data_IF_465603813025
#
_entry.id   IF_465603813025
#
_cell.length_a   1.000
_cell.length_b   1.000
_cell.length_c   1.000
_cell.angle_alpha   90.00
_cell.angle_beta   90.00
_cell.angle_gamma   90.00
#
_symmetry.space_group_name_H-M   'P 1'
#
loop_
_entity.id
_entity.type
_entity.pdbx_description
1 polymer ?
#
# COMPACT_ATOMS: atom_id res chain seq x y z
N UNK A 1 11.59 -32.74 -37.07
CA UNK A 1 11.45 -33.29 -38.79
C UNK A 1 10.69 -34.11 -38.62
N UNK A 2 9.56 -33.42 -39.14
CA UNK A 2 8.54 -32.97 -40.48
C UNK A 2 7.72 -32.44 -40.24
N UNK A 3 7.53 -31.28 -40.34
CA UNK A 3 6.46 -30.45 -41.38
C UNK A 3 5.38 -30.91 -42.30
N UNK A 4 4.52 -30.82 -42.21
CA UNK A 4 3.73 -30.99 -43.43
C UNK A 4 2.71 -29.91 -43.55
N UNK A 5 3.06 -29.15 -44.79
CA UNK A 5 2.22 -27.87 -45.20
C UNK A 5 0.81 -28.23 -45.89
N UNK A 6 0.11 -27.73 -45.72
CA UNK A 6 -1.04 -27.64 -47.36
C UNK A 6 -1.42 -25.91 -47.14
N UNK A 7 -1.40 -25.78 -48.52
CA UNK A 7 -1.39 -24.17 -48.83
C UNK A 7 -2.72 -24.39 -50.05
N UNK A 8 -3.37 -23.47 -49.99
CA UNK A 8 -4.09 -22.77 -50.97
C UNK A 8 -4.67 -21.08 -50.36
N UNK A 9 -4.23 -20.35 -51.48
CA UNK A 9 -4.33 -20.11 -53.04
C UNK A 9 -5.06 -19.27 -52.89
N UNK A 10 -5.25 -17.78 -53.19
CA UNK A 10 -5.93 -16.38 -53.92
C UNK A 10 -7.13 -16.46 -54.07
N UNK A 11 -7.40 -15.11 -54.49
CA UNK A 11 -7.15 -13.83 -54.85
C UNK A 11 -7.71 -12.78 -54.78
N UNK A 12 -6.71 -11.46 -54.85
CA UNK A 12 -6.97 -9.92 -55.46
C UNK A 12 -7.97 -9.09 -54.69
N UNK A 13 -7.63 -7.66 -53.96
CA UNK A 13 -6.62 -6.97 -54.43
C UNK A 13 -6.92 -6.06 -55.18
N UNK A 14 -6.66 -4.26 -55.61
CA UNK A 14 -6.83 -3.24 -56.28
C UNK A 14 -8.26 -3.25 -56.47
N UNK A 15 -8.19 -1.95 -56.75
CA UNK A 15 -7.90 -0.35 -56.37
C UNK A 15 -8.91 0.95 -57.00
N UNK A 16 -9.15 1.41 -55.79
CA UNK A 16 -9.83 3.38 -56.03
C UNK A 16 -9.57 4.42 -57.32
N UNK A 17 -10.35 4.84 -57.53
CA UNK A 17 -10.23 5.76 -58.36
C UNK A 17 -11.14 7.13 -58.33
N UNK A 18 -11.00 8.73 -57.80
CA UNK A 18 -11.88 9.52 -57.65
C UNK A 18 -12.68 10.04 -58.77
N UNK A 19 -13.70 11.06 -58.62
CA UNK A 19 -13.76 12.07 -59.30
C UNK A 19 -15.54 12.90 -58.97
N UNK A 20 -15.81 13.97 -59.00
CA UNK A 20 -15.78 15.40 -59.65
C UNK A 20 -15.97 16.36 -58.24
N UNK A 21 -15.43 17.65 -58.73
CA UNK A 21 -16.37 18.66 -57.72
C UNK A 21 -17.03 19.46 -58.98
N UNK A 22 -17.81 20.80 -58.37
CA UNK A 22 -17.81 21.69 -58.62
C UNK A 22 -18.97 22.08 -60.05
N UNK A 23 -20.13 23.11 -59.53
CA UNK A 23 -21.49 23.66 -60.09
C UNK A 23 -22.20 24.55 -59.31
N UNK A 24 -21.90 25.76 -59.66
CA UNK A 24 -22.97 26.77 -59.18
C UNK A 24 -24.35 27.15 -60.03
N UNK A 25 -25.39 28.26 -59.26
CA UNK A 25 -25.52 28.97 -59.46
C UNK A 25 -26.99 29.50 -58.55
N UNK A 26 -27.27 30.67 -58.26
CA UNK A 26 -28.36 31.71 -58.43
C UNK A 26 -29.24 31.53 -57.32
N UNK A 27 -29.86 32.70 -56.46
CA UNK A 27 -31.09 33.42 -56.46
C UNK A 27 -31.88 33.73 -55.07
N UNK A 28 -31.61 35.06 -54.90
CA UNK A 28 -32.80 36.17 -54.27
C UNK A 28 -33.14 35.67 -52.76
N UNK A 29 -32.48 36.92 -51.84
CA UNK A 29 -33.89 37.87 -51.02
C UNK A 29 -34.85 36.74 -50.12
N UNK A 30 -34.60 37.18 -48.85
CA UNK A 30 -35.38 37.57 -47.62
C UNK A 30 -34.62 38.02 -46.23
N UNK A 31 -35.05 39.68 -45.83
CA UNK A 31 -34.94 40.14 -44.42
C UNK A 31 -34.71 39.23 -43.40
N UNK A 32 -33.60 40.74 -42.49
CA UNK A 32 -33.64 40.08 -41.20
C UNK A 32 -34.73 40.58 -40.29
N UNK A 33 -34.55 39.53 -38.97
CA UNK A 33 -34.92 40.05 -38.15
C UNK A 33 -33.80 39.42 -36.73
N UNK A 34 -33.43 40.39 -36.49
CA UNK A 34 -32.51 40.55 -35.24
C UNK A 34 -33.55 40.52 -33.68
N UNK A 35 -32.77 39.35 -33.21
CA UNK A 35 -33.10 39.19 -31.63
C UNK A 35 -31.89 39.01 -31.23
N UNK A 36 -31.41 39.64 -30.36
CA UNK A 36 -30.60 39.54 -29.32
C UNK A 36 -31.02 38.09 -28.56
N UNK A 37 -29.65 37.28 -28.34
CA UNK A 37 -29.72 36.06 -27.45
C UNK A 37 -29.56 36.82 -25.96
N UNK A 38 -31.00 36.75 -25.46
CA UNK A 38 -30.65 36.77 -24.00
C UNK A 38 -29.32 36.32 -23.49
N UNK A 39 -28.96 36.79 -22.77
CA UNK A 39 -27.55 36.11 -22.23
C UNK A 39 -28.08 35.16 -20.72
N UNK A 40 -28.29 33.86 -21.57
CA UNK A 40 -27.97 32.42 -21.12
C UNK A 40 -26.87 32.44 -19.99
N UNK A 41 -27.07 32.55 -18.41
CA UNK A 41 -26.08 32.20 -17.21
C UNK A 41 -26.45 30.78 -17.27
N UNK A 42 -25.22 30.44 -18.34
CA UNK A 42 -25.17 28.72 -18.52
C UNK A 42 -24.63 28.36 -17.42
N UNK A 43 -25.42 27.47 -16.38
CA UNK A 43 -24.85 26.57 -15.23
C UNK A 43 -23.42 26.11 -15.72
N UNK A 44 -22.02 26.25 -15.46
CA UNK A 44 -20.81 25.87 -15.48
C UNK A 44 -21.30 24.33 -15.00
N UNK A 45 -21.40 23.65 -16.24
CA UNK A 45 -20.81 21.73 -15.60
C UNK A 45 -20.46 21.98 -14.37
N UNK A 46 -20.59 20.68 -13.93
CA UNK A 46 -19.77 19.93 -12.51
C UNK A 46 -18.05 20.18 -13.08
N UNK A 47 -17.30 20.64 -12.14
CA UNK A 47 -16.30 20.12 -12.27
C UNK A 47 -15.81 18.90 -12.03
N UNK A 48 -15.17 17.60 -12.59
CA UNK A 48 -15.23 16.70 -12.54
C UNK A 48 -13.40 15.71 -12.29
N UNK A 49 -13.61 15.30 -11.47
CA UNK A 49 -12.17 14.85 -11.01
C UNK A 49 -12.23 13.61 -10.93
N UNK A 50 -11.10 12.49 -11.10
CA UNK A 50 -10.78 11.55 -11.42
C UNK A 50 -10.06 11.01 -9.85
N UNK A 51 -10.69 9.88 -9.31
CA UNK A 51 -9.74 9.27 -7.95
C UNK A 51 -9.37 7.96 -8.43
N UNK A 52 -8.43 7.56 -8.91
CA UNK A 52 -8.13 6.17 -8.42
C UNK A 52 -7.69 5.47 -7.03
N UNK A 53 -8.18 4.90 -6.58
CA UNK A 53 -8.14 3.92 -5.58
C UNK A 53 -8.16 2.85 -5.26
N UNK A 54 -7.40 1.63 -5.13
CA UNK A 54 -7.68 0.17 -4.92
C UNK A 54 -8.84 -0.20 -4.34
N UNK A 55 -9.45 -1.24 -4.64
CA UNK A 55 -10.72 -2.07 -4.45
C UNK A 55 -10.96 -2.08 -3.07
N UNK A 56 -9.76 -3.15 -2.27
CA UNK A 56 -9.85 -3.49 -1.20
C UNK A 56 -9.67 -2.31 -0.02
N UNK A 57 -8.88 -1.20 -0.22
CA UNK A 57 -8.53 -0.08 0.66
C UNK A 57 -9.78 0.41 1.81
N UNK A 58 -11.22 0.32 0.68
CA UNK A 58 -12.50 0.91 1.69
C UNK A 58 -13.79 0.22 1.26
N UNK A 59 -14.77 -0.62 1.93
CA UNK A 59 -15.93 -0.79 1.88
C UNK A 59 -16.34 0.38 0.29
N UNK A 60 -17.52 -0.42 -0.18
CA UNK A 60 -18.08 0.64 -1.52
C UNK A 60 -18.96 1.79 -0.72
N UNK A 61 -19.54 1.13 0.97
CA UNK A 61 -20.10 1.58 1.48
C UNK A 61 -19.52 2.91 2.15
N UNK A 62 -18.32 2.44 2.78
CA UNK A 62 -17.46 3.78 3.39
C UNK A 62 -17.05 4.91 2.21
N UNK A 63 -16.70 4.05 1.10
CA UNK A 63 -16.21 5.56 -0.15
C UNK A 63 -17.45 6.28 -0.14
N UNK A 64 -18.82 5.95 -0.34
CA UNK A 64 -20.16 6.74 -0.93
C UNK A 64 -20.23 7.47 0.56
N UNK A 65 -20.23 7.18 1.71
CA UNK A 65 -20.41 7.91 2.95
C UNK A 65 -19.32 9.23 2.48
N UNK A 66 -17.90 9.12 2.24
CA UNK A 66 -16.76 9.88 2.23
C UNK A 66 -17.45 10.81 0.86
N UNK A 67 -17.87 10.39 -0.29
CA UNK A 67 -18.03 11.16 -1.87
C UNK A 67 -19.14 12.29 -1.45
N UNK A 68 -20.05 11.35 -0.45
CA UNK A 68 -21.34 12.48 -0.26
C UNK A 68 -21.00 13.39 0.38
N UNK A 69 -20.15 13.01 1.86
CA UNK A 69 -19.78 14.43 2.17
C UNK A 69 -18.83 15.30 1.52
N UNK A 70 -18.44 14.73 0.85
CA UNK A 70 -17.22 16.01 0.14
C UNK A 70 -18.34 16.54 -1.13
N UNK A 71 -19.36 15.78 -1.35
CA UNK A 71 -19.96 16.71 -2.17
C UNK A 71 -20.87 17.45 -1.77
N UNK A 72 -21.68 17.65 -0.53
CA UNK A 72 -21.58 18.38 0.19
C UNK A 72 -21.04 19.74 0.68
N UNK A 73 -20.02 19.61 1.12
CA UNK A 73 -18.93 20.81 1.18
C UNK A 73 -18.60 21.43 -0.58
N UNK A 74 -18.18 20.59 -1.29
CA UNK A 74 -18.09 20.69 -2.96
C UNK A 74 -18.92 20.69 -3.94
N UNK A 75 -20.57 21.28 -3.68
CA UNK A 75 -21.32 20.72 -4.53
C UNK A 75 -20.95 20.98 -5.90
N UNK A 76 -20.10 21.71 -6.59
CA UNK A 76 -19.90 21.88 -8.13
C UNK A 76 -18.66 21.25 -7.97
N UNK A 77 -18.23 19.90 -7.01
CA UNK A 77 -17.13 19.05 -7.82
C UNK A 77 -17.90 17.75 -8.06
N UNK A 78 -17.38 16.73 -9.02
CA UNK A 78 -18.23 15.58 -9.31
C UNK A 78 -16.70 14.39 -9.39
N UNK A 79 -16.86 13.72 -8.13
CA UNK A 79 -15.87 12.07 -8.09
C UNK A 79 -16.14 11.44 -9.08
N UNK A 80 -15.65 10.94 -9.75
CA UNK A 80 -15.28 9.80 -10.59
C UNK A 80 -14.25 8.76 -10.02
N UNK A 81 -14.54 7.68 -9.50
CA UNK A 81 -13.88 6.60 -9.40
C UNK A 81 -13.31 5.82 -10.15
N UNK A 82 -11.91 6.03 -10.13
CA UNK A 82 -11.19 4.51 -11.47
C UNK A 82 -10.87 3.23 -10.08
N UNK A 83 -11.99 2.14 -9.88
CA UNK A 83 -11.12 1.17 -9.49
C UNK A 83 -10.11 0.28 -10.00
N UNK A 84 -8.77 0.58 -8.78
CA UNK A 84 -7.59 -0.87 -10.02
C UNK A 84 -7.17 -1.77 -8.48
N UNK A 85 -7.99 -2.98 -9.01
CA UNK A 85 -6.82 -4.30 -8.14
C UNK A 85 -6.09 -4.45 -8.74
N UNK A 86 -4.62 -5.22 -7.65
CA UNK A 86 -3.76 -4.79 -7.73
C UNK A 86 -2.92 -6.48 -6.86
N UNK A 87 -1.84 -6.77 -7.21
CA UNK A 87 -1.61 -7.67 -5.74
C UNK A 87 -0.10 -7.69 -4.62
N UNK A 88 -0.15 -6.23 -5.16
CA UNK A 88 0.79 -5.12 -4.25
C UNK A 88 0.53 -3.49 -4.76
N UNK A 89 1.57 -3.15 -3.91
CA UNK A 89 2.13 -1.77 -4.04
C UNK A 89 2.91 -1.76 -5.59
N UNK A 90 3.96 -2.58 -5.56
CA UNK A 90 4.47 -2.25 -7.52
C UNK A 90 3.30 -2.63 -8.50
N UNK A 91 2.76 -3.64 -8.39
CA UNK A 91 1.47 -3.97 -9.38
C UNK A 91 0.55 -2.73 -9.68
N UNK A 92 0.49 -2.27 -8.38
CA UNK A 92 -0.58 -0.93 -8.18
C UNK A 92 -0.02 0.16 -9.33
N UNK A 93 1.13 0.44 -8.98
CA UNK A 93 2.17 1.86 -9.44
C UNK A 93 1.80 1.48 -11.12
N UNK A 94 2.57 -0.17 -11.47
CA UNK A 94 2.97 -0.04 -12.58
C UNK A 94 1.18 0.49 -13.22
N UNK A 95 0.05 -0.20 -12.66
CA UNK A 95 -1.00 -0.19 -13.79
C UNK A 95 -1.16 1.49 -13.80
N UNK A 96 -0.75 2.42 -12.91
CA UNK A 96 -1.24 3.78 -12.66
C UNK A 96 0.07 4.47 -13.65
N UNK A 97 0.94 4.10 -13.94
CA UNK A 97 2.05 4.74 -14.81
C UNK A 97 1.27 4.07 -16.35
N UNK A 98 0.55 3.31 -16.88
CA UNK A 98 0.15 2.41 -17.76
C UNK A 98 -1.36 3.04 -18.29
N UNK A 99 -1.98 3.90 -17.24
CA UNK A 99 -2.91 4.62 -17.66
C UNK A 99 -2.42 5.93 -18.22
N UNK A 100 -1.20 6.42 -17.40
CA UNK A 100 -0.76 8.02 -17.92
C UNK A 100 -0.46 7.72 -19.27
N UNK A 101 0.58 6.87 -19.31
CA UNK A 101 1.29 6.16 -20.60
C UNK A 101 0.11 6.35 -21.65
N UNK A 102 -0.89 5.88 -21.43
CA UNK A 102 -1.97 5.65 -22.48
C UNK A 102 -2.71 6.64 -22.53
N UNK A 103 -2.36 7.42 -22.02
CA UNK A 103 -3.17 9.24 -22.06
C UNK A 103 -4.81 9.49 -21.66
N UNK A 104 -5.05 8.53 -20.28
CA UNK A 104 -6.20 8.07 -19.51
C UNK A 104 -5.43 8.48 -18.24
N UNK A 105 -4.52 9.23 -17.78
CA UNK A 105 -4.16 9.76 -16.41
C UNK A 105 -5.24 10.43 -15.82
N UNK A 106 -5.26 9.95 -14.45
CA UNK A 106 -6.61 10.24 -13.54
C UNK A 106 -5.63 11.88 -12.39
N UNK A 107 -6.58 11.94 -12.04
CA UNK A 107 -6.38 13.59 -11.31
C UNK A 107 -5.53 12.95 -9.63
N UNK A 108 -6.52 12.70 -8.98
CA UNK A 108 -6.21 12.22 -8.01
C UNK A 108 -5.71 10.84 -8.26
N UNK A 109 -4.30 10.09 -7.01
CA UNK A 109 -4.40 8.84 -6.98
C UNK A 109 -3.42 8.24 -5.64
N UNK A 110 -4.03 7.28 -4.93
CA UNK A 110 -3.46 6.84 -3.92
C UNK A 110 -2.20 6.16 -4.07
N UNK A 111 -1.24 6.79 -2.74
CA UNK A 111 0.22 6.64 -2.85
C UNK A 111 0.65 5.93 -1.59
N UNK A 112 0.88 5.20 -1.60
CA UNK A 112 1.85 4.32 -0.10
C UNK A 112 3.44 5.39 -0.34
N UNK A 113 4.24 5.01 0.94
CA UNK A 113 5.59 5.53 0.63
C UNK A 113 6.21 5.12 -0.34
N UNK A 114 6.22 3.86 -0.89
CA UNK A 114 6.86 2.77 -1.61
C UNK A 114 6.88 3.56 -2.97
N UNK A 115 5.82 4.35 -3.30
CA UNK A 115 5.49 5.03 -4.60
C UNK A 115 6.05 6.36 -4.54
N UNK A 116 5.77 7.48 -3.56
CA UNK A 116 6.05 8.38 -3.25
C UNK A 116 7.13 9.03 -4.45
N UNK A 117 8.61 9.06 -3.65
CA UNK A 117 9.55 9.33 -4.39
C UNK A 117 9.77 8.75 -6.07
N UNK A 118 8.78 7.53 -6.38
CA UNK A 118 9.03 7.11 -7.69
C UNK A 118 8.26 8.23 -8.84
N UNK A 119 6.94 8.98 -8.45
CA UNK A 119 5.72 9.76 -9.25
C UNK A 119 6.76 11.31 -8.87
N UNK A 120 7.18 11.53 -7.74
CA UNK A 120 7.55 12.81 -7.54
C UNK A 120 9.02 12.72 -8.14
N UNK A 121 9.70 11.53 -8.58
CA UNK A 121 10.93 12.00 -9.36
C UNK A 121 10.85 12.16 -11.08
N UNK A 122 9.56 11.34 -11.31
CA UNK A 122 9.47 11.24 -12.79
C UNK A 122 8.86 12.38 -13.27
N UNK A 123 8.45 13.57 -12.31
CA UNK A 123 8.34 14.76 -12.38
C UNK A 123 6.15 14.56 -12.38
N UNK A 124 5.31 13.51 -12.18
CA UNK A 124 4.25 13.44 -12.35
C UNK A 124 3.37 14.00 -11.67
N UNK A 125 4.42 14.48 -10.47
CA UNK A 125 2.89 15.01 -9.27
C UNK A 125 2.98 16.50 -9.15
N UNK A 126 2.02 17.05 -8.75
CA UNK A 126 1.60 18.26 -8.68
C UNK A 126 2.23 19.04 -6.91
N UNK A 127 3.10 19.49 -7.24
CA UNK A 127 3.11 20.45 -6.04
C UNK A 127 1.76 21.27 -4.58
N UNK A 128 2.01 21.13 -3.65
CA UNK A 128 0.50 21.85 -3.09
C UNK A 128 0.65 22.40 -2.44
N UNK A 129 1.97 23.21 -2.32
CA UNK A 129 2.41 24.27 -1.51
C UNK A 129 1.47 26.01 -1.61
N UNK A 130 1.34 26.06 -3.26
CA UNK A 130 0.81 26.83 -3.11
C UNK A 130 -0.73 26.90 -3.41
N UNK A 131 -1.20 25.64 -3.43
CA UNK A 131 -2.42 25.64 -3.54
C UNK A 131 -3.21 25.72 -1.71
N UNK A 132 -2.17 25.33 -0.39
CA UNK A 132 -2.50 25.28 0.55
C UNK A 132 -2.25 26.97 1.33
N UNK A 133 -1.97 27.35 0.50
CA UNK A 133 -1.87 28.84 0.62
C UNK A 133 -3.28 30.00 0.18
N UNK A 134 -3.51 29.60 -1.09
CA UNK A 134 -4.85 30.01 -1.76
C UNK A 134 -5.85 29.45 -1.15
N UNK A 135 -5.83 28.28 -0.66
CA UNK A 135 -7.03 27.81 0.07
C UNK A 135 -6.86 26.98 1.14
N UNK A 136 -6.26 27.84 2.18
CA UNK A 136 -6.20 27.39 3.93
C UNK A 136 -7.19 26.53 4.33
N UNK A 137 -8.74 26.80 4.03
CA UNK A 137 -9.55 26.35 4.94
C UNK A 137 -9.67 24.93 4.29
N UNK A 138 -9.50 24.19 3.03
CA UNK A 138 -9.46 23.12 2.62
C UNK A 138 -8.73 21.82 3.64
N UNK A 139 -7.37 22.71 4.20
CA UNK A 139 -6.62 21.66 4.75
C UNK A 139 -6.89 21.55 6.22
N UNK A 140 -7.63 20.61 6.81
CA UNK A 140 -8.11 20.25 8.08
C UNK A 140 -6.61 20.34 9.09
N UNK A 141 -6.38 21.39 9.70
CA UNK A 141 -5.37 21.27 10.98
C UNK A 141 -4.12 20.32 10.53
N UNK A 142 -3.44 20.86 10.05
CA UNK A 142 -2.20 20.51 9.59
C UNK A 142 -1.06 19.76 10.33
N UNK A 143 -1.37 20.26 11.47
CA UNK A 143 -0.31 19.94 12.78
C UNK A 143 -0.73 18.42 13.27
N UNK A 144 -1.70 18.29 12.87
CA UNK A 144 -2.58 17.40 14.00
C UNK A 144 -2.26 16.01 12.89
N UNK A 145 -1.31 15.98 11.60
CA UNK A 145 -1.11 15.14 11.18
C UNK A 145 0.25 14.75 11.74
N UNK A 146 0.64 13.84 12.11
CA UNK A 146 1.85 13.29 12.98
C UNK A 146 3.45 13.65 11.91
N UNK A 147 3.78 14.22 12.18
CA UNK A 147 4.93 14.65 11.38
C UNK A 147 5.73 13.95 10.76
N UNK A 148 6.65 12.74 11.50
CA UNK A 148 7.09 11.76 11.00
C UNK A 148 6.23 10.96 9.87
N UNK A 149 4.77 10.35 10.00
CA UNK A 149 4.44 9.66 8.98
C UNK A 149 3.93 10.94 7.43
N UNK A 150 4.00 11.95 7.56
CA UNK A 150 3.69 13.26 6.80
C UNK A 150 4.87 13.19 6.15
N UNK A 151 6.09 13.21 6.91
CA UNK A 151 7.79 13.29 6.33
C UNK A 151 8.15 12.58 4.67
N UNK A 152 6.87 11.41 4.50
CA UNK A 152 7.45 10.62 3.19
C UNK A 152 6.68 10.99 2.13
N UNK A 153 5.61 12.46 2.27
CA UNK A 153 5.27 12.87 1.18
C UNK A 153 5.62 14.51 1.62
N UNK A 154 6.94 15.35 1.93
CA UNK A 154 7.54 15.94 1.58
C UNK A 154 8.85 15.87 0.84
N UNK A 155 9.25 16.22 0.09
CA UNK A 155 10.09 16.03 -1.10
C UNK A 155 10.55 16.91 -1.34
N UNK A 156 12.06 17.66 -0.77
CA UNK A 156 12.79 18.55 -1.45
C UNK A 156 11.89 19.84 -0.98
N UNK A 157 11.18 19.60 0.59
CA UNK A 157 10.39 21.14 0.97
C UNK A 157 9.12 20.88 0.40
N UNK A 158 8.86 20.22 -0.64
CA UNK A 158 7.64 20.38 -1.43
C UNK A 158 6.51 19.27 -0.53
N UNK A 159 5.64 19.82 -0.45
CA UNK A 159 4.24 18.99 0.31
C UNK A 159 3.15 18.64 -1.18
N UNK A 160 3.52 17.10 -1.41
CA UNK A 160 2.74 16.19 -2.46
C UNK A 160 1.71 15.74 -2.39
N UNK A 161 1.74 15.08 -0.76
CA UNK A 161 0.46 14.94 -0.48
C UNK A 161 0.09 15.08 0.91
N UNK A 162 -1.08 14.93 1.76
CA UNK A 162 -1.73 14.73 3.23
C UNK A 162 -1.47 13.56 3.33
N UNK A 163 -1.04 12.94 4.63
CA UNK A 163 -0.92 11.73 5.17
C UNK A 163 -2.31 11.42 5.67
N UNK A 164 -2.94 10.02 5.58
CA UNK A 164 -4.06 9.78 5.26
C UNK A 164 -4.22 8.45 6.28
N UNK A 165 -3.44 7.65 6.29
CA UNK A 165 -2.99 6.16 6.99
C UNK A 165 -2.03 5.53 7.27
N UNK A 166 -1.47 4.94 8.13
CA UNK A 166 0.01 4.40 8.39
C UNK A 166 -0.25 3.04 8.56
N UNK A 167 0.64 2.26 8.65
CA UNK A 167 0.88 0.77 9.08
C UNK A 167 2.04 0.50 9.75
N UNK A 168 2.03 -0.36 11.08
CA UNK A 168 3.43 -1.15 11.28
C UNK A 168 3.55 -2.56 11.31
N UNK A 169 4.46 -3.11 12.00
CA UNK A 169 4.55 -4.03 12.21
C UNK A 169 4.42 -5.00 13.72
N UNK A 170 3.37 -5.55 14.07
CA UNK A 170 3.64 -6.16 15.11
C UNK A 170 2.63 -7.29 15.13
N UNK A 171 3.26 -7.92 16.32
CA UNK A 171 2.89 -9.82 16.71
C UNK A 171 1.46 -9.84 16.90
N UNK A 172 0.50 -10.97 15.88
CA UNK A 172 -1.10 -11.50 16.38
C UNK A 172 -0.96 -12.09 16.98
N UNK A 173 -1.82 -12.79 17.89
CA UNK A 173 -1.98 -14.14 18.93
C UNK A 173 -3.47 -14.60 18.43
N UNK A 174 -3.55 -15.45 18.42
CA UNK A 174 -4.81 -16.10 18.65
C UNK A 174 -4.87 -16.64 20.37
N UNK A 175 -6.12 -15.81 20.65
CA UNK A 175 -5.67 -16.12 22.20
C UNK A 175 -6.22 -17.24 22.53
N UNK A 176 -7.33 -17.84 21.82
CA UNK A 176 -7.71 -19.01 22.61
C UNK A 176 -6.60 -20.21 22.45
N UNK A 177 -5.62 -19.97 21.55
CA UNK A 177 -4.66 -20.86 21.60
C UNK A 177 -3.22 -21.31 22.62
N UNK A 178 -3.18 -19.51 22.65
CA UNK A 178 -2.45 -19.26 24.08
C UNK A 178 -3.06 -19.71 25.27
N UNK A 179 -4.22 -19.16 25.87
CA UNK A 179 -5.21 -20.09 26.95
C UNK A 179 -5.10 -22.09 26.88
N UNK A 180 -5.08 -22.34 25.82
CA UNK A 180 -5.10 -23.78 25.21
C UNK A 180 -3.68 -24.74 25.63
N UNK A 181 -2.75 -23.27 25.81
CA UNK A 181 -1.14 -24.06 25.56
C UNK A 181 -0.89 -23.09 27.35
N UNK A 182 -1.88 -22.56 27.93
CA UNK A 182 -1.42 -22.26 29.62
C UNK A 182 -0.64 -21.11 29.44
N UNK A 183 -0.45 -20.05 28.36
CA UNK A 183 0.22 -18.91 28.04
C UNK A 183 -0.33 -17.44 28.31
N UNK A 184 -0.06 -16.69 28.92
CA UNK A 184 -0.35 -15.25 28.75
C UNK A 184 0.52 -14.54 27.62
N UNK A 185 -0.63 -13.29 27.24
CA UNK A 185 0.20 -12.59 25.94
C UNK A 185 1.99 -11.92 26.52
N UNK A 186 2.42 -12.02 25.83
CA UNK A 186 3.91 -11.57 26.20
C UNK A 186 3.70 -10.94 26.58
N UNK A 187 4.69 -9.93 27.59
CA UNK A 187 5.56 -8.66 27.96
C UNK A 187 6.01 -7.88 26.59
N UNK A 188 6.10 -6.56 26.50
CA UNK A 188 6.69 -5.92 25.60
C UNK A 188 7.97 -5.76 25.03
N UNK A 189 8.52 -6.03 26.19
CA UNK A 189 10.15 -6.23 26.08
C UNK A 189 10.71 -8.12 25.73
N UNK A 190 9.41 -8.77 25.55
CA UNK A 190 10.12 -10.17 25.35
C UNK A 190 10.72 -10.54 24.14
N UNK A 191 12.01 -11.11 24.42
CA UNK A 191 13.19 -11.40 23.80
C UNK A 191 12.88 -12.51 22.40
N UNK A 192 14.14 -13.04 21.57
CA UNK A 192 13.78 -13.86 20.70
C UNK A 192 14.13 -15.08 21.35
N UNK A 193 14.12 -15.16 22.60
CA UNK A 193 14.29 -16.87 23.60
C UNK A 193 13.09 -17.29 23.84
N UNK A 194 12.28 -15.95 24.27
CA UNK A 194 10.87 -15.95 24.97
C UNK A 194 10.08 -16.50 23.44
N UNK A 195 10.09 -15.70 22.33
CA UNK A 195 9.40 -15.96 21.13
C UNK A 195 9.87 -17.19 20.60
N UNK A 196 10.78 -17.84 20.61
CA UNK A 196 11.08 -19.09 20.45
C UNK A 196 10.41 -20.22 21.67
N UNK A 197 10.02 -20.14 22.76
CA UNK A 197 9.70 -20.80 23.84
C UNK A 197 8.05 -20.86 23.21
N UNK A 198 7.88 -19.62 23.54
CA UNK A 198 6.32 -19.17 22.51
C UNK A 198 5.72 -20.20 21.36
N UNK A 199 6.79 -20.53 20.21
CA UNK A 199 6.70 -20.87 19.07
C UNK A 199 6.46 -22.18 19.15
N UNK A 200 7.68 -23.35 19.87
CA UNK A 200 7.70 -24.18 20.68
C UNK A 200 6.13 -24.74 21.25
N UNK A 201 5.77 -24.19 22.52
CA UNK A 201 4.45 -24.44 23.40
C UNK A 201 3.38 -24.51 22.33
N UNK A 202 3.25 -23.80 21.29
CA UNK A 202 2.37 -23.33 20.33
C UNK A 202 2.04 -24.10 18.79
N UNK A 203 3.14 -24.68 18.82
CA UNK A 203 3.48 -25.96 18.16
C UNK A 203 2.60 -27.29 18.49
N UNK A 204 1.69 -27.31 18.09
CA UNK A 204 0.94 -28.96 17.89
C UNK A 204 0.69 -29.93 17.38
N UNK A 205 0.35 -31.20 17.55
CA UNK A 205 -0.09 -32.13 16.57
C UNK A 205 -1.30 -33.14 17.57
N UNK A 206 -2.72 -32.07 17.44
CA UNK A 206 -3.38 -32.74 18.59
C UNK A 206 -4.77 -33.30 17.30
N UNK A 207 -5.59 -34.17 17.86
CA UNK A 207 -6.63 -35.01 17.51
C UNK A 207 -6.40 -34.81 15.51
N UNK A 208 -5.36 -34.74 15.34
CA UNK A 208 -4.73 -34.87 13.65
C UNK A 208 -5.10 -33.85 12.88
N UNK A 209 -4.84 -32.10 13.80
CA UNK A 209 -4.83 -31.27 13.42
C UNK A 209 -3.11 -30.54 13.83
N UNK A 210 -2.38 -30.83 12.78
CA UNK A 210 -1.43 -29.66 13.13
C UNK A 210 -1.40 -28.34 13.10
N UNK A 211 -1.20 -27.88 13.91
CA UNK A 211 -0.78 -26.28 14.49
C UNK A 211 0.32 -25.78 14.28
N UNK A 212 0.74 -24.80 13.91
CA UNK A 212 2.30 -24.02 13.97
C UNK A 212 2.13 -23.23 15.17
N UNK A 213 3.40 -22.65 15.57
CA UNK A 213 3.73 -21.44 16.77
C UNK A 213 3.49 -19.75 15.80
N UNK A 214 4.49 -19.85 14.65
CA UNK A 214 4.31 -18.82 13.99
C UNK A 214 4.29 -19.20 12.17
N UNK A 215 3.87 -18.17 11.56
CA UNK A 215 3.86 -17.86 10.17
C UNK A 215 4.89 -17.02 9.49
N UNK A 216 6.09 -17.11 9.26
CA UNK A 216 6.92 -16.22 9.00
C UNK A 216 6.76 -15.41 7.79
N UNK A 217 6.41 -13.89 7.89
CA UNK A 217 6.43 -12.98 6.69
C UNK A 217 7.10 -13.66 5.48
N UNK A 218 6.58 -13.33 4.51
CA UNK A 218 7.14 -13.79 3.39
C UNK A 218 6.66 -13.15 2.07
N UNK A 219 6.87 -11.41 2.53
CA UNK A 219 6.89 -10.27 1.87
C UNK A 219 7.54 -8.89 2.11
N UNK A 220 8.44 -8.31 1.32
CA UNK A 220 9.03 -7.40 1.63
C UNK A 220 8.77 -6.69 2.57
N UNK A 221 7.53 -5.60 3.43
CA UNK A 221 7.28 -4.79 4.34
C UNK A 221 7.67 -5.58 5.73
N UNK A 222 6.55 -7.09 5.66
CA UNK A 222 6.95 -7.62 6.41
C UNK A 222 8.00 -8.04 7.52
N UNK A 223 9.19 -9.10 6.07
CA UNK A 223 10.61 -9.11 6.65
C UNK A 223 11.20 -8.11 6.79
N UNK A 224 11.39 -7.15 6.24
CA UNK A 224 11.87 -5.47 6.75
C UNK A 224 11.70 -5.51 7.86
N UNK A 225 10.57 -5.26 8.77
CA UNK A 225 10.39 -5.16 9.93
C UNK A 225 11.32 -5.95 11.09
N UNK A 226 11.44 -7.29 10.56
CA UNK A 226 11.82 -8.21 11.65
C UNK A 226 13.68 -7.63 10.98
N UNK A 227 13.94 -6.95 10.15
CA UNK A 227 15.58 -7.05 9.90
C UNK A 227 15.95 -5.67 10.88
N UNK A 228 14.82 -5.01 10.65
CA UNK A 228 14.96 -2.80 11.43
C UNK A 228 15.07 -3.89 13.03
N UNK A 229 14.38 -4.81 13.28
CA UNK A 229 14.59 -4.96 14.76
C UNK A 229 15.99 -5.72 15.36
N UNK A 230 16.59 -6.18 14.29
CA UNK A 230 18.02 -6.91 14.28
C UNK A 230 19.03 -5.73 14.19
N UNK A 231 19.08 -4.50 13.76
CA UNK A 231 19.63 -3.40 13.59
C UNK A 231 19.86 -3.93 12.08
N UNK A 232 19.35 -4.67 11.04
CA UNK A 232 19.41 -4.24 9.53
C UNK A 232 18.39 -4.15 8.79
N UNK A 233 18.89 -3.61 7.85
CA UNK A 233 18.00 -2.87 6.17
C UNK A 233 18.20 -3.67 5.12
N UNK A 234 17.53 -3.51 3.90
CA UNK A 234 16.90 -4.21 2.96
C UNK A 234 18.06 -3.14 2.02
N UNK A 235 18.38 -1.65 2.25
CA UNK A 235 19.59 -1.04 2.00
C UNK A 235 19.83 0.13 2.84
N UNK A 236 21.08 1.11 2.67
CA UNK A 236 21.03 1.86 3.02
C UNK A 236 20.32 2.89 3.46
N UNK A 237 20.72 4.07 4.40
CA UNK A 237 19.74 5.39 4.73
C UNK A 237 19.53 6.00 3.25
N UNK A 238 20.37 6.31 2.39
CA UNK A 238 20.75 7.06 1.36
C UNK A 238 19.76 6.43 0.38
N UNK A 239 19.01 4.69 0.18
CA UNK A 239 18.72 4.38 -0.77
C UNK A 239 19.54 3.66 -1.67
N UNK A 240 20.94 3.61 -1.83
CA UNK A 240 21.37 4.03 -2.67
C UNK A 240 22.38 2.30 -3.04
N UNK A 241 22.36 1.75 -2.18
CA UNK A 241 23.38 0.42 -1.91
C UNK A 241 22.63 -0.65 -1.03
N UNK A 242 22.57 -1.79 -1.60
CA UNK A 242 21.90 -2.99 -0.46
C UNK A 242 23.00 -2.71 0.54
N UNK A 243 22.08 -3.22 1.63
CA UNK A 243 22.95 -4.01 2.68
C UNK A 243 22.64 -5.23 3.27
N UNK A 244 22.17 -6.15 2.54
CA UNK A 244 22.13 -7.19 2.80
C UNK A 244 22.98 -8.50 3.23
N UNK A 245 24.39 -8.01 2.66
CA UNK A 245 25.42 -8.88 3.11
C UNK A 245 25.84 -8.30 4.57
N UNK A 246 25.10 -8.10 5.28
CA UNK A 246 25.23 -7.12 6.71
C UNK A 246 25.00 -8.33 7.49
N UNK A 247 25.79 -8.82 8.52
CA UNK A 247 25.68 -10.26 9.20
C UNK A 247 24.07 -10.42 10.03
N UNK A 248 24.12 -8.51 10.48
CA UNK A 248 22.76 -8.96 10.80
C UNK A 248 21.32 -8.94 10.05
N UNK A 249 21.66 -9.01 8.55
CA UNK A 249 20.88 -9.35 7.91
C UNK A 249 20.27 -10.76 7.51
N UNK A 250 21.46 -11.26 7.04
CA UNK A 250 21.84 -12.86 7.36
C UNK A 250 21.69 -13.59 8.77
N UNK A 251 21.57 -13.33 9.74
CA UNK A 251 21.18 -13.64 10.81
C UNK A 251 19.59 -14.16 10.82
N UNK A 252 18.73 -13.19 10.53
CA UNK A 252 17.19 -13.02 10.46
C UNK A 252 16.93 -14.00 9.54
N UNK A 253 17.37 -13.72 8.33
CA UNK A 253 16.90 -15.19 7.33
C UNK A 253 17.45 -16.32 7.12
N UNK A 254 18.16 -16.35 8.47
CA UNK A 254 18.76 -17.57 8.68
C UNK A 254 18.16 -18.18 9.65
N UNK A 255 17.24 -17.06 10.44
CA UNK A 255 16.80 -17.76 12.34
C UNK A 255 15.34 -17.63 11.27
N UNK A 256 15.04 -16.99 10.30
CA UNK A 256 13.37 -17.75 9.44
C UNK A 256 13.64 -19.23 8.71
N UNK A 257 14.41 -19.59 8.08
CA UNK A 257 14.68 -20.87 7.92
C UNK A 257 15.00 -22.03 8.78
N UNK A 258 15.64 -21.63 9.71
CA UNK A 258 15.66 -22.14 10.86
C UNK A 258 14.21 -22.72 11.66
N UNK A 259 13.65 -21.65 12.09
CA UNK A 259 11.96 -22.13 12.11
C UNK A 259 11.58 -22.98 11.73
N UNK A 260 11.54 -22.95 10.40
CA UNK A 260 10.91 -24.22 9.27
C UNK A 260 11.66 -25.15 9.60
N UNK A 261 12.79 -25.22 9.50
CA UNK A 261 14.13 -26.89 9.52
C UNK A 261 14.26 -27.13 10.57
N UNK A 262 14.80 -26.48 11.58
CA UNK A 262 15.79 -26.63 12.82
C UNK A 262 14.48 -26.43 13.66
N UNK A 263 14.10 -25.61 14.32
CA UNK A 263 12.59 -25.76 15.05
C UNK A 263 11.11 -26.24 14.83
N UNK A 264 11.19 -26.37 13.81
CA UNK A 264 9.50 -27.29 13.01
C UNK A 264 8.54 -26.41 13.81
N UNK A 265 8.38 -25.21 13.59
CA UNK A 265 7.43 -24.32 14.47
C UNK A 265 6.92 -23.45 14.02
N UNK A 266 7.17 -23.46 12.42
CA UNK A 266 6.94 -22.43 10.94
C UNK A 266 6.42 -23.44 10.22
N UNK A 267 5.29 -23.44 9.19
CA UNK A 267 5.38 -23.91 8.10
C UNK A 267 6.09 -23.58 6.83
N UNK A 268 6.45 -24.24 6.35
CA UNK A 268 7.27 -23.61 4.53
C UNK A 268 6.39 -22.78 4.00
N UNK A 269 6.93 -21.64 3.96
CA UNK A 269 5.75 -20.94 3.15
C UNK A 269 4.69 -21.17 1.75
N UNK A 270 3.71 -21.12 1.86
CA UNK A 270 2.93 -21.60 0.45
C UNK A 270 2.54 -19.82 0.06
N UNK A 271 3.12 -19.83 -1.29
CA UNK A 271 2.64 -18.66 -2.14
C UNK A 271 1.17 -17.99 -1.83
N UNK A 272 0.39 -19.79 -1.80
CA UNK A 272 -1.02 -19.29 -1.81
C UNK A 272 -1.43 -19.28 -0.36
N UNK A 273 -1.71 -19.39 0.79
CA UNK A 273 -1.63 -18.86 2.08
C UNK A 273 -1.99 -18.27 2.17
N UNK A 274 -2.95 -18.05 2.90
CA UNK A 274 -3.59 -16.50 3.87
C UNK A 274 -3.45 -16.35 5.10
N UNK A 275 -2.19 -15.84 5.47
CA UNK A 275 -1.46 -16.15 7.00
C UNK A 275 -2.72 -15.22 8.05
N UNK A 276 -3.72 -14.53 7.46
CA UNK A 276 -4.72 -14.16 8.18
C UNK A 276 -5.73 -15.07 8.56
N UNK A 277 -6.13 -16.02 7.38
CA UNK A 277 -7.44 -16.83 7.59
C UNK A 277 -6.57 -17.88 8.44
N UNK A 278 -5.34 -18.56 8.18
CA UNK A 278 -4.01 -19.70 8.67
C UNK A 278 -4.22 -19.03 10.54
N UNK A 279 -4.38 -17.77 10.57
CA UNK A 279 -4.55 -17.34 12.65
C UNK A 279 -5.73 -17.38 12.74
N UNK A 280 -6.93 -17.05 11.91
CA UNK A 280 -8.60 -17.49 12.44
C UNK A 280 -8.90 -18.72 12.64
N UNK A 281 -8.28 -19.53 11.39
CA UNK A 281 -8.67 -21.28 11.79
C UNK A 281 -7.86 -21.95 12.79
N UNK A 282 -6.50 -21.21 13.31
CA UNK A 282 -5.46 -22.08 14.00
C UNK A 282 -4.84 -22.81 13.58
N UNK A 283 -4.54 -22.75 12.31
CA UNK A 283 -3.25 -23.45 11.47
C UNK A 283 -2.54 -22.94 12.18
N UNK A 284 -2.15 -21.54 12.22
CA UNK A 284 -0.68 -20.81 13.21
C UNK A 284 -1.10 -19.96 14.26
N UNK A 285 -0.61 -19.84 15.48
CA UNK A 285 -0.87 -19.69 16.76
C UNK A 285 -0.51 -18.12 16.64
N UNK A 286 0.43 -17.33 16.05
CA UNK A 286 1.10 -16.03 16.07
C UNK A 286 1.57 -15.62 14.33
N UNK A 287 1.07 -14.56 13.97
CA UNK A 287 1.11 -13.81 12.91
C UNK A 287 2.54 -12.50 12.79
N UNK A 288 2.76 -12.06 12.27
CA UNK A 288 3.71 -10.91 11.96
C UNK A 288 2.98 -9.99 11.40
N UNK A 289 2.33 -8.57 11.46
CA UNK A 289 1.41 -8.32 10.58
C UNK A 289 1.01 -6.55 11.41
N UNK A 290 0.79 -5.51 10.13
CA UNK A 290 -0.06 -4.57 10.82
C UNK A 290 -1.51 -4.72 11.32
N UNK A 291 -2.02 -3.35 11.01
CA UNK A 291 -3.44 -3.43 11.93
C UNK A 291 -4.49 -4.00 10.20
N UNK A 292 -4.12 -4.72 9.22
CA UNK A 292 -5.10 -4.63 8.53
C UNK A 292 -5.94 -6.09 8.81
N UNK A 293 -5.63 -6.97 9.65
CA UNK A 293 -6.05 -8.22 9.64
C UNK A 293 -7.35 -8.22 10.24
N UNK A 294 -7.37 -6.69 10.79
CA UNK A 294 -8.51 -6.52 11.62
C UNK A 294 -9.84 -6.39 10.75
N UNK A 295 -9.61 -5.90 9.54
CA UNK A 295 -11.05 -6.05 8.54
C UNK A 295 -11.59 -7.58 8.40
N UNK A 296 -10.53 -7.76 8.23
CA UNK A 296 -10.64 -9.57 8.15
C UNK A 296 -11.53 -10.37 9.62
N UNK A 297 -11.13 -10.01 10.55
CA UNK A 297 -11.40 -10.35 11.72
C UNK A 297 -12.50 -9.90 12.20
N UNK A 298 -13.04 -8.59 11.67
CA UNK A 298 -14.57 -8.04 11.37
C UNK A 298 -15.17 -9.00 10.93
N UNK A 299 -15.34 -9.05 9.38
CA UNK A 299 -15.80 -9.93 8.74
C UNK A 299 -15.55 -11.13 8.71
N UNK A 300 -15.09 -12.25 9.77
CA UNK A 300 -15.33 -13.50 10.47
C UNK A 300 -15.86 -13.48 11.47
N UNK A 301 -16.06 -12.56 12.40
CA UNK A 301 -16.41 -12.51 13.71
C UNK A 301 -15.29 -13.24 14.47
N UNK A 302 -13.89 -13.20 14.05
CA UNK A 302 -13.01 -13.40 15.05
C UNK A 302 -12.58 -12.62 16.07
N UNK A 303 -12.82 -12.89 17.20
CA UNK A 303 -12.22 -12.25 18.39
C UNK A 303 -11.17 -12.76 19.09
N UNK A 304 -10.89 -13.92 19.43
CA UNK A 304 -9.76 -14.72 19.65
C UNK A 304 -8.41 -13.92 19.29
N UNK A 305 -8.35 -12.51 19.47
CA UNK A 305 -7.10 -11.85 18.96
C UNK A 305 -5.98 -11.41 19.79
N UNK A 306 -5.33 -10.96 19.88
CA UNK A 306 -4.19 -9.71 21.01
C UNK A 306 -3.41 -8.98 20.31
N UNK A 307 -2.73 -8.34 20.30
CA UNK A 307 -1.32 -7.81 19.76
C UNK A 307 -0.04 -7.55 20.84
N UNK A 308 0.58 -7.70 20.03
CA UNK A 308 2.31 -7.22 20.81
C UNK A 308 3.55 -6.66 19.81
N UNK A 309 4.31 -5.94 20.32
CA UNK A 309 5.62 -5.65 19.54
C UNK A 309 6.02 -6.99 19.52
N UNK A 310 6.90 -6.76 18.18
CA UNK A 310 7.88 -8.17 17.64
C UNK A 310 8.43 -8.02 18.79
N UNK A 311 9.17 -9.68 19.09
CA UNK A 311 10.21 -10.00 20.37
C UNK A 311 11.32 -8.90 19.83
N UNK A 312 11.93 -8.69 20.79
CA UNK A 312 13.31 -8.05 20.47
C UNK A 312 14.30 -8.45 19.86
N UNK A 313 15.06 -8.33 19.14
CA UNK A 313 15.90 -9.65 18.51
C UNK A 313 17.65 -8.88 19.12
N UNK A 314 17.47 -7.46 18.73
CA UNK A 314 18.60 -6.70 19.17
C UNK A 314 18.46 -4.91 19.42
N UNK A 315 17.25 -5.04 18.60
CA UNK A 315 16.16 -3.61 19.11
C UNK A 315 14.87 -3.79 19.11
N UNK A 316 14.24 -2.70 19.43
CA UNK A 316 12.76 -2.78 19.57
C UNK A 316 12.67 -1.86 18.43
N UNK A 317 13.01 -1.65 17.26
CA UNK A 317 12.90 -0.49 16.26
C UNK A 317 11.71 -1.63 15.55
N UNK A 318 10.52 -0.12 15.09
CA UNK A 318 9.44 -0.67 14.24
C UNK A 318 9.54 -0.30 13.30
N UNK A 319 8.92 -0.97 12.04
CA UNK A 319 8.83 -0.51 11.13
C UNK A 319 7.37 0.45 10.61
N UNK A 320 7.59 1.68 9.90
CA UNK A 320 6.00 1.71 9.07
C UNK A 320 6.18 1.92 7.75
N UNK A 321 4.96 2.16 6.97
CA UNK A 321 4.29 2.59 5.84
C UNK A 321 3.24 3.56 6.07
N UNK A 322 3.20 4.03 5.07
CA UNK A 322 2.02 5.38 4.81
C UNK A 322 1.66 6.29 3.73
N UNK A 323 0.18 6.24 3.48
CA UNK A 323 -0.52 6.47 2.30
C UNK A 323 -1.11 7.62 2.39
N UNK A 324 -0.91 8.10 1.14
CA UNK A 324 -1.66 9.65 0.90
C UNK A 324 -2.23 9.41 -0.56
N UNK A 325 -2.68 11.01 -0.90
CA UNK A 325 -3.50 10.95 -1.89
C UNK A 325 -2.96 12.16 -3.05
N UNK A 326 -1.68 11.84 -3.47
CA UNK A 326 -1.29 12.81 -3.98
C UNK A 326 -1.80 13.49 -5.62
N UNK A 327 -1.81 14.49 -6.08
CA UNK A 327 -2.55 15.02 -7.37
C UNK A 327 -1.32 14.79 -8.20
N UNK A 328 -2.20 14.38 -9.64
CA UNK A 328 -1.25 14.30 -10.84
C UNK A 328 -1.01 15.29 -11.11
N UNK A 329 0.25 16.09 -11.87
CA UNK A 329 0.07 17.09 -12.39
C UNK A 329 -0.75 17.36 -14.06
N UNK A 330 -0.58 16.32 -14.57
CA UNK A 330 -2.06 16.25 -15.74
C UNK A 330 -3.44 16.75 -15.42
N UNK A 331 -3.63 16.82 -14.13
CA UNK A 331 -5.32 17.06 -13.56
C UNK A 331 -5.82 18.42 -14.16
N UNK A 332 -7.11 17.68 -14.96
CA UNK A 332 -7.67 19.07 -15.97
C UNK A 332 -8.68 20.26 -14.57
N UNK A 333 -8.57 19.87 -13.38
CA UNK A 333 -9.17 20.45 -12.28
C UNK A 333 -8.47 20.73 -11.39
N UNK A 334 -7.38 20.63 -10.98
CA UNK A 334 -5.78 21.10 -10.06
C UNK A 334 -6.39 21.31 -8.73
N UNK A 335 -7.40 22.36 -8.91
CA UNK A 335 -7.43 22.85 -7.66
C UNK A 335 -9.02 22.45 -7.09
N UNK A 336 -9.95 21.41 -7.41
CA UNK A 336 -10.91 20.40 -7.41
C UNK A 336 -9.90 19.16 -6.52
N UNK A 337 -9.20 19.12 -7.80
CA UNK A 337 -8.12 17.58 -6.94
C UNK A 337 -7.46 17.71 -5.89
N UNK A 338 -6.95 19.33 -5.74
CA UNK A 338 -6.71 18.95 -3.86
C UNK A 338 -7.65 19.02 -2.85
N UNK A 339 -8.55 19.69 -3.64
CA UNK A 339 -9.60 19.79 -2.16
C UNK A 339 -9.88 18.31 -2.14
N UNK A 340 -9.99 17.62 -3.23
CA UNK A 340 -10.28 16.54 -2.65
C UNK A 340 -8.90 15.50 -1.94
N UNK A 341 -8.23 15.82 -2.29
CA UNK A 341 -6.59 15.56 -1.65
C UNK A 341 -6.42 15.85 -0.15
N UNK A 342 -7.23 16.93 -0.23
CA UNK A 342 -7.19 17.24 1.19
C UNK A 342 -8.37 17.11 2.30
N UNK A 343 -9.35 16.53 1.61
CA UNK A 343 -10.59 16.26 2.29
C UNK A 343 -10.30 14.36 2.78
N UNK A 344 -9.91 13.44 1.56
CA UNK A 344 -9.50 12.21 1.85
C UNK A 344 -8.82 12.31 2.80
N UNK A 345 -7.76 13.24 3.58
CA UNK A 345 -7.23 12.85 4.72
C UNK A 345 -7.62 13.97 6.06
N UNK A 346 -8.72 14.44 5.79
CA UNK A 346 -9.86 15.02 6.74
C UNK A 346 -10.23 13.95 7.94
N UNK A 347 -10.25 14.60 8.78
CA UNK A 347 -10.61 13.81 10.45
C UNK A 347 -11.80 12.85 10.34
N UNK A 348 -12.55 13.64 9.01
CA UNK A 348 -14.07 12.76 9.25
C UNK A 348 -13.59 11.60 8.54
N UNK A 349 -12.46 11.78 7.37
CA UNK A 349 -12.30 10.65 6.11
C UNK A 349 -11.64 9.23 6.89
N UNK A 350 -10.60 9.55 8.03
CA UNK A 350 -9.73 8.91 8.71
C UNK A 350 -10.92 7.83 9.78
N UNK A 351 -11.57 8.90 10.61
CA UNK A 351 -12.71 8.23 11.39
C UNK A 351 -13.70 7.28 10.55
N UNK A 352 -13.69 7.59 9.15
CA UNK A 352 -15.25 6.94 8.11
C UNK A 352 -14.23 5.59 8.14
N UNK A 353 -13.25 5.50 7.56
CA UNK A 353 -12.73 4.51 6.77
C UNK A 353 -11.80 3.46 7.64
N UNK A 354 -10.62 4.17 8.57
CA UNK A 354 -9.55 3.57 9.32
C UNK A 354 -9.92 3.11 10.89
N UNK A 355 -11.49 2.74 10.87
CA UNK A 355 -11.33 1.99 11.67
C UNK A 355 -11.29 0.48 12.58
N UNK A 356 -11.14 -0.08 11.38
CA UNK A 356 -10.72 -1.68 11.50
C UNK A 356 -9.44 -2.20 10.54
N UNK A 357 -9.08 -1.00 9.80
CA UNK A 357 -7.73 -1.39 8.54
C UNK A 357 -6.77 -1.05 8.86
N UNK A 358 -6.65 -0.12 8.73
CA UNK A 358 -5.31 0.84 9.34
C UNK A 358 -5.23 1.44 10.43
N UNK A 359 -3.98 2.34 10.72
CA UNK A 359 -3.94 3.65 11.82
C UNK A 359 -3.99 4.69 11.06
N UNK A 360 -4.78 5.64 11.68
CA UNK A 360 -5.40 6.93 11.57
C UNK A 360 -3.57 7.63 11.55
N UNK A 361 -3.77 8.68 11.01
CA UNK A 361 -2.36 9.73 11.24
C UNK A 361 -2.80 10.87 11.87
N UNK A 362 -4.05 11.56 11.91
CA UNK A 362 -4.23 12.45 13.13
C UNK A 362 -4.04 11.79 14.12
N UNK A 363 -3.36 12.69 15.03
CA UNK A 363 -3.25 12.13 16.54
C UNK A 363 -4.56 12.34 16.95
N UNK A 364 -5.20 13.41 17.25
CA UNK A 364 -6.78 13.53 17.36
C UNK A 364 -7.20 12.00 17.06
N UNK A 365 -7.56 12.01 15.90
CA UNK A 365 -8.55 10.19 15.68
C UNK A 365 -7.55 9.13 16.01
N UNK A 366 -6.05 9.13 16.05
CA UNK A 366 -5.73 7.84 16.37
C UNK A 366 -6.50 7.49 18.16
N UNK A 367 -6.24 8.71 18.60
CA UNK A 367 -6.21 8.47 20.00
C UNK A 367 -8.08 8.02 20.00
N UNK A 368 -8.92 8.37 19.31
CA UNK A 368 -10.56 8.13 19.49
C UNK A 368 -10.20 6.82 19.10
N UNK A 369 -10.23 6.23 17.83
CA UNK A 369 -10.65 5.41 16.98
C UNK A 369 -9.30 4.03 17.46
N UNK A 370 -8.37 4.28 18.07
CA UNK A 370 -7.21 3.18 18.27
C UNK A 370 -7.93 2.13 19.54
N UNK A 371 -8.69 2.79 20.34
CA UNK A 371 -9.18 2.18 21.84
C UNK A 371 -10.67 1.03 21.73
N UNK A 372 -11.10 1.35 19.90
CA UNK A 372 -12.01 0.28 19.82
C UNK A 372 -11.55 -0.74 19.06
N UNK A 373 -10.30 -1.08 19.03
CA UNK A 373 -9.62 -1.98 18.62
C UNK A 373 -9.53 -3.64 19.41
N UNK A 374 -10.23 -4.50 18.53
CA UNK A 374 -11.15 -5.44 19.69
C UNK A 374 -9.75 -6.22 20.76
N UNK A 375 -8.36 -5.95 20.58
CA UNK A 375 -6.87 -6.40 20.85
C UNK A 375 -6.91 -5.48 22.35
N UNK A 376 -6.24 -6.29 23.48
CA UNK A 376 -6.24 -5.52 24.36
C UNK A 376 -5.12 -4.49 24.51
N UNK A 377 -4.33 -4.80 24.07
CA UNK A 377 -3.08 -4.07 23.91
C UNK A 377 -3.16 -3.49 22.70
N UNK A 378 -4.05 -2.67 22.11
CA UNK A 378 -4.29 -1.61 20.65
C UNK A 378 -3.04 -0.79 21.02
N UNK A 379 -2.62 -0.17 22.31
CA UNK A 379 -1.82 1.28 22.59
C UNK A 379 -0.38 0.99 21.29
N UNK A 380 -0.13 -0.28 21.24
CA UNK A 380 1.22 -0.80 20.24
C UNK A 380 1.35 -0.16 19.48
N UNK A 381 -0.20 0.12 18.52
CA UNK A 381 -0.47 0.90 17.30
C UNK A 381 -0.09 2.32 17.48
N UNK A 382 -0.53 2.98 18.34
CA UNK A 382 -0.10 4.50 18.67
C UNK A 382 1.90 4.59 19.08
N UNK A 383 1.77 3.87 20.16
CA UNK A 383 3.10 4.13 20.89
C UNK A 383 4.53 4.01 20.17
N UNK A 384 3.94 3.32 18.97
CA UNK A 384 5.08 2.81 17.85
C UNK A 384 5.41 4.07 16.64
N UNK A 385 4.58 5.29 16.96
CA UNK A 385 4.35 6.46 15.81
C UNK A 385 6.26 7.29 16.09
N UNK A 386 6.02 7.22 17.35
CA UNK A 386 7.50 8.21 17.27
C UNK A 386 8.42 7.70 16.92
N UNK A 387 8.76 6.36 17.24
CA UNK A 387 9.71 5.25 16.93
C UNK A 387 10.04 4.96 15.69
N UNK A 388 9.10 4.60 15.06
CA UNK A 388 9.09 3.98 14.12
C UNK A 388 9.83 4.51 12.79
N UNK A 389 10.70 3.73 11.63
CA UNK A 389 11.26 4.08 10.88
C UNK A 389 10.71 3.65 9.48
N UNK A 390 10.97 4.56 8.44
CA UNK A 390 9.95 4.00 7.32
C UNK A 390 10.38 2.77 6.37
N UNK A 391 9.64 1.94 5.74
CA UNK A 391 10.20 0.81 4.71
C UNK A 391 10.87 1.82 3.50
N UNK A 392 11.90 1.45 3.18
CA UNK A 392 12.58 1.74 2.34
C UNK A 392 12.13 2.12 1.00
N UNK A 393 12.20 2.96 0.12
CA UNK A 393 11.11 3.45 -0.90
C UNK A 393 12.19 4.06 -1.86
N UNK A 394 12.78 3.66 -2.57
CA UNK A 394 13.90 4.23 -3.67
C UNK A 394 12.57 3.96 -4.65
N UNK A 395 12.51 4.97 -5.79
CA UNK A 395 12.19 4.68 -7.12
C UNK A 395 12.08 3.39 -7.79
N UNK A 396 13.54 2.56 -7.44
CA UNK A 396 13.06 0.99 -8.06
C UNK A 396 12.67 -0.03 -6.84
N UNK A 397 11.54 0.92 -6.64
CA UNK A 397 10.85 -0.47 -4.99
C UNK A 397 10.24 -1.37 -5.83
N UNK A 398 9.38 -1.43 -6.89
CA UNK A 398 9.30 -2.80 -7.31
C UNK A 398 10.36 -3.73 -7.71
N UNK A 399 11.16 -3.37 -8.66
CA UNK A 399 12.22 -4.20 -8.87
C UNK A 399 13.50 -4.64 -7.31
N UNK A 400 13.19 -4.30 -6.28
CA UNK A 400 14.19 -4.03 -5.11
C UNK A 400 13.24 -5.43 -4.58
N UNK A 401 11.94 -4.86 -4.33
CA UNK A 401 10.59 -6.07 -3.37
C UNK A 401 10.74 -7.38 -4.37
N UNK A 402 10.81 -7.60 -5.48
CA UNK A 402 10.43 -8.82 -6.39
C UNK A 402 12.20 -9.31 -6.70
N UNK A 403 13.02 -8.35 -6.20
CA UNK A 403 14.75 -9.41 -6.21
C UNK A 403 14.41 -9.75 -4.74
N UNK A 404 14.61 -9.09 -3.50
CA UNK A 404 14.63 -9.49 -1.72
C UNK A 404 13.23 -10.87 -1.58
N UNK A 405 12.01 -10.81 -2.50
CA UNK A 405 11.04 -11.68 -1.91
C UNK A 405 11.42 -12.96 -2.56
N UNK A 406 12.05 -12.75 -4.01
CA UNK A 406 12.54 -14.27 -4.49
C UNK A 406 13.77 -14.98 -3.90
N UNK A 407 14.57 -14.20 -3.28
CA UNK A 407 15.62 -14.69 -2.67
C UNK A 407 15.35 -14.85 -1.44
N UNK A 408 14.57 -14.18 -0.31
CA UNK A 408 13.80 -14.77 0.63
C UNK A 408 12.99 -16.06 0.76
N UNK A 409 12.20 -16.01 -0.71
CA UNK A 409 11.97 -17.61 -0.70
C UNK A 409 12.18 -18.62 -1.65
N UNK A 410 13.90 -18.56 -1.92
CA UNK A 410 14.80 -19.39 -1.85
C UNK A 410 15.19 -20.31 -0.72
N UNK A 411 15.29 -19.14 0.36
CA UNK A 411 16.11 -19.69 1.74
C UNK A 411 15.05 -20.63 2.56
N UNK A 412 13.16 -20.27 2.31
CA UNK A 412 12.47 -20.31 3.34
C UNK A 412 12.03 -21.95 2.07
N UNK A 413 12.85 -22.23 1.03
CA UNK A 413 12.07 -23.67 0.38
C UNK A 413 13.67 -24.26 0.43
N UNK A 414 14.70 -24.00 1.17
CA UNK A 414 16.04 -24.66 1.89
C UNK A 414 16.34 -24.66 0.12
N UNK A 415 16.39 -24.26 -0.86
CA UNK A 415 17.14 -24.34 -2.07
C UNK A 415 18.69 -23.39 -1.80
N UNK A 416 18.44 -22.55 -1.01
CA UNK A 416 19.65 -21.66 -0.92
C UNK A 416 19.77 -21.50 0.78
N UNK A 417 21.22 -21.54 1.45
CA UNK A 417 21.62 -20.68 2.68
C UNK A 417 21.65 -19.23 2.56
N UNK A 418 21.10 -18.69 3.91
CA UNK A 418 20.81 -17.58 3.95
C UNK A 418 22.18 -16.59 3.49
N UNK A 419 23.01 -17.17 3.94
CA UNK A 419 24.34 -16.26 3.31
C UNK A 419 24.59 -15.66 1.88
N UNK A 420 24.46 -16.61 1.14
CA UNK A 420 24.87 -16.80 -0.06
C UNK A 420 23.66 -16.36 -0.98
N UNK A 421 22.84 -16.66 -0.63
CA UNK A 421 21.07 -15.62 -0.90
C UNK A 421 21.16 -14.36 -0.94
N UNK A 422 21.16 -13.88 0.41
CA UNK A 422 21.66 -12.29 0.64
C UNK A 422 22.87 -11.67 0.04
N UNK A 423 23.44 -12.41 -0.38
CA UNK A 423 25.04 -11.96 -0.88
C UNK A 423 24.61 -11.63 -2.18
N UNK A 424 23.62 -12.92 -3.43
CA UNK A 424 23.42 -12.49 -4.45
C UNK A 424 22.49 -11.56 -4.46
N UNK A 425 21.36 -11.47 -3.43
CA UNK A 425 20.33 -10.46 -3.56
C UNK A 425 20.95 -9.19 -3.33
N UNK A 426 21.71 -8.93 -2.41
CA UNK A 426 22.66 -7.52 -2.92
C UNK A 426 22.86 -7.15 -4.12
N UNK A 427 23.88 -7.97 -4.37
CA UNK A 427 24.55 -7.55 -6.02
C UNK A 427 23.77 -7.35 -7.18
N UNK A 428 22.56 -8.04 -7.27
CA UNK A 428 21.58 -7.85 -8.02
C UNK A 428 20.61 -6.60 -7.70
N UNK A 429 20.30 -6.14 -5.85
CA UNK A 429 19.76 -5.05 -5.91
C UNK A 429 20.79 -3.58 -6.25
N UNK A 430 21.82 -4.18 -6.01
CA UNK A 430 23.40 -2.80 -6.48
C UNK A 430 22.99 -2.89 -7.85
N UNK A 431 23.07 -4.03 -8.80
CA UNK A 431 22.31 -3.35 -9.98
C UNK A 431 21.57 -3.04 -10.38
N UNK A 432 20.19 -2.96 -9.71
CA UNK A 432 18.94 -2.55 -10.10
C UNK A 432 19.10 -1.27 -9.82
N UNK A 433 19.37 -0.87 -8.93
CA UNK A 433 19.59 0.86 -7.67
C UNK A 433 21.03 1.54 -9.31
N UNK A 434 21.39 1.21 -9.97
CA UNK A 434 22.45 1.63 -10.45
C UNK A 434 21.93 2.11 -12.20
N UNK A 435 20.42 1.22 -11.84
CA UNK A 435 19.68 1.58 -13.25
C UNK A 435 19.35 2.68 -13.33
N UNK A 436 19.26 3.77 -13.86
CA UNK A 436 18.50 5.26 -13.96
C UNK A 436 17.01 5.52 -14.87
#
# INVERSE_FOLDING_TARGET
MRITIMAGVLAALVALLTACGGGSNSGTDASASSSAPASDSGSKGKQEVTLVWNETDVSNGQLKVLLDEFNKKYPDIKVNRISVTSSGWADYFNKIQTMIAGGKAPDVIRVAIEGIQMFAKQDLLLPLDDYMKQFPDAVENYDDLHPKLQSPFVIDGKTYGFVWDWNNVVMHFNTDLLKEAGLPVPPADWTRDDFLQYAQALTTDKGGKKTFGFEIPNYYFGASAWLFNNDASVLDPTMTTSKLDDPNAIEVMQFFQDLVYKYKVAPVPNPKADMINDLITGRVAMISAGKWPFATYDKTKFKAVDVQFLPKLKTQKVIFGSGAFPVLKSAKNPEAAFKLSAFLSSSFSQKTTLSNSSIPTRISVMNEVLPQTPASNWRVYADSADIAQPVEAPMQYGSIEGIFNRYMSSILSNQMDAATAMKKAKAEIDAALAKK
#
